data_IF_794773269642
#
_entry.id   IF_794773269642
#
_cell.length_a   1.000
_cell.length_b   1.000
_cell.length_c   1.000
_cell.angle_alpha   90.00
_cell.angle_beta   90.00
_cell.angle_gamma   90.00
#
_symmetry.space_group_name_H-M   'P 1'
#
loop_
_entity.id
_entity.type
_entity.pdbx_description
1 polymer ?
#
# COMPACT_ATOMS: atom_id res chain seq x y z
N UNK A 1 1.07 -5.03 18.55
CA UNK A 1 1.38 -5.98 17.62
C UNK A 1 1.28 -6.03 16.16
N UNK A 2 1.25 -7.02 15.02
CA UNK A 2 1.20 -7.05 13.90
C UNK A 2 -0.09 -6.76 13.70
N UNK A 3 -0.88 -7.03 14.43
CA UNK A 3 -2.41 -6.22 13.69
C UNK A 3 -2.73 -4.94 13.82
N UNK A 4 -1.91 -4.69 14.93
CA UNK A 4 -1.86 -2.73 15.16
C UNK A 4 -0.96 -2.25 13.79
N UNK A 5 0.35 -2.85 13.73
CA UNK A 5 1.44 -2.36 12.79
C UNK A 5 0.76 -2.76 11.24
N UNK A 6 0.27 -3.81 11.10
CA UNK A 6 -0.49 -4.14 9.64
C UNK A 6 -1.30 -2.90 9.74
N UNK A 7 -2.29 -2.13 10.77
CA UNK A 7 -3.11 -1.08 10.73
C UNK A 7 -2.49 0.16 10.09
N UNK A 8 -1.27 0.49 10.84
CA UNK A 8 -0.69 1.78 11.08
C UNK A 8 0.19 1.68 9.61
N UNK A 9 0.76 1.05 9.02
CA UNK A 9 1.15 0.72 7.64
C UNK A 9 0.15 0.59 6.74
N UNK A 10 -1.21 0.05 6.76
CA UNK A 10 -2.39 -0.05 5.42
C UNK A 10 -2.89 2.16 5.89
N UNK A 11 -2.97 2.61 6.86
CA UNK A 11 -3.29 3.87 7.10
C UNK A 11 -2.01 4.49 6.09
N UNK A 12 -0.59 4.31 6.55
CA UNK A 12 0.72 5.36 5.55
C UNK A 12 0.06 4.87 4.29
N UNK A 13 -0.23 3.84 3.85
CA UNK A 13 0.11 3.28 2.22
C UNK A 13 -1.67 4.21 1.91
N UNK A 14 -2.38 4.24 2.51
CA UNK A 14 -3.77 4.69 2.27
C UNK A 14 -3.58 6.52 1.75
N UNK A 15 -2.96 7.34 2.97
CA UNK A 15 -2.53 8.35 2.71
C UNK A 15 -1.65 8.87 1.65
N UNK A 16 -0.37 7.71 0.92
CA UNK A 16 0.13 8.27 0.02
C UNK A 16 -0.85 7.96 -0.98
N UNK A 17 -1.80 7.02 -0.91
CA UNK A 17 -2.75 7.25 -2.43
C UNK A 17 -3.70 7.73 -2.49
N UNK A 18 -3.75 8.66 -1.60
CA UNK A 18 -5.04 9.52 -1.34
C UNK A 18 -5.09 11.01 -2.37
N UNK A 19 -5.78 11.03 -3.34
CA UNK A 19 -5.42 11.91 -3.95
C UNK A 19 -4.74 11.93 -5.14
N UNK A 20 -4.11 10.44 -5.82
CA UNK A 20 -3.65 9.87 -6.58
C UNK A 20 -4.55 9.28 -7.67
N UNK A 21 -4.32 8.79 -9.16
CA UNK A 21 -5.15 7.86 -9.41
C UNK A 21 -4.51 6.07 -9.12
N UNK A 22 -3.55 6.43 -8.21
CA UNK A 22 -2.78 5.16 -8.07
C UNK A 22 -1.12 5.18 -8.30
N UNK A 23 -0.38 3.98 -7.73
CA UNK A 23 0.69 4.77 -7.42
C UNK A 23 1.37 2.98 -7.40
N UNK A 24 2.65 2.82 -7.74
CA UNK A 24 3.65 1.54 -8.03
C UNK A 24 3.80 1.57 -6.36
N UNK A 25 4.56 0.26 -6.45
CA UNK A 25 5.27 -0.45 -5.42
C UNK A 25 6.13 0.95 -4.86
N UNK A 26 7.35 1.26 -5.44
CA UNK A 26 8.35 2.12 -5.36
C UNK A 26 7.88 3.12 -4.99
N UNK A 27 6.56 3.66 -5.61
CA UNK A 27 6.24 5.24 -5.22
C UNK A 27 5.55 5.07 -3.89
N UNK A 28 4.93 4.14 -4.06
CA UNK A 28 3.99 4.41 -2.69
C UNK A 28 5.13 3.93 -1.27
N UNK A 29 6.31 3.49 -1.18
CA UNK A 29 7.16 3.28 -0.50
C UNK A 29 8.25 4.56 -0.13
N UNK A 30 8.58 4.91 -1.48
CA UNK A 30 8.93 6.24 -1.14
C UNK A 30 7.77 7.54 -0.47
N UNK A 31 6.51 7.51 -1.08
CA UNK A 31 5.85 8.21 -0.29
C UNK A 31 5.56 8.11 1.12
N UNK A 32 5.33 6.69 1.47
CA UNK A 32 4.84 6.21 3.09
C UNK A 32 6.18 6.11 3.75
N UNK A 33 7.45 6.50 3.24
CA UNK A 33 8.45 6.24 3.67
C UNK A 33 8.58 4.67 4.21
N UNK A 34 8.67 4.15 3.82
CA UNK A 34 8.30 2.52 4.27
C UNK A 34 10.10 2.01 3.70
N UNK A 35 10.75 1.25 4.46
CA UNK A 35 11.94 1.03 3.71
C UNK A 35 12.55 -0.40 3.41
N UNK A 36 11.35 -1.35 3.94
CA UNK A 36 11.32 -2.71 3.76
C UNK A 36 9.87 -2.85 2.73
N UNK A 37 10.07 -3.97 2.48
CA UNK A 37 9.17 -4.70 1.25
C UNK A 37 8.03 -5.31 2.12
N UNK A 38 8.74 -6.02 3.15
CA UNK A 38 7.76 -6.69 3.86
C UNK A 38 6.47 -5.74 4.62
N UNK A 39 6.96 -4.77 4.95
CA UNK A 39 6.08 -3.56 5.52
C UNK A 39 5.08 -3.04 5.02
N UNK A 40 5.08 -2.80 3.13
CA UNK A 40 4.64 -2.65 2.28
C UNK A 40 3.72 -3.60 2.15
N UNK A 41 3.70 -5.27 1.96
CA UNK A 41 3.49 -5.73 1.63
C UNK A 41 2.23 -6.54 2.52
N UNK A 42 2.80 -5.78 4.03
CA UNK A 42 1.67 -6.51 5.37
C UNK A 42 0.45 -5.18 5.41
N UNK A 43 1.26 -3.85 5.37
CA UNK A 43 0.14 -3.11 4.65
C UNK A 43 -0.91 -3.11 3.80
N UNK A 44 -0.67 -3.41 2.80
CA UNK A 44 -1.17 -3.79 1.56
C UNK A 44 -2.25 -4.97 1.53
N UNK A 45 -1.62 -5.75 2.37
CA UNK A 45 -2.72 -7.33 2.63
C UNK A 45 -3.57 -6.83 3.41
N UNK A 46 -3.53 -5.83 4.55
CA UNK A 46 -4.59 -4.92 5.23
C UNK A 46 -5.59 -4.87 4.03
N UNK A 47 -5.58 -3.65 3.56
CA UNK A 47 -5.73 -3.09 3.07
C UNK A 47 -6.53 -3.64 1.71
N UNK A 48 -6.15 -4.64 0.79
CA UNK A 48 -6.82 -5.60 0.24
C UNK A 48 -7.58 -6.50 1.05
N UNK A 49 -7.59 -6.91 2.45
CA UNK A 49 -8.49 -7.73 3.53
C UNK A 49 -9.99 -6.93 3.36
N UNK A 50 -9.74 -5.36 3.61
CA UNK A 50 -10.78 -4.67 3.90
C UNK A 50 -11.02 -3.69 2.52
N UNK A 51 -10.78 -4.47 1.49
CA UNK A 51 -11.77 -3.88 -0.14
C UNK A 51 -11.12 -2.55 -0.25
N UNK A 52 -9.92 -2.38 0.46
CA UNK A 52 -9.65 -0.57 0.28
C UNK A 52 -8.97 -0.79 -0.57
N UNK A 53 -8.58 -1.09 -1.38
CA UNK A 53 -7.72 -1.06 -2.65
C UNK A 53 -7.86 -2.14 -3.46
N UNK A 54 -7.49 -1.89 -5.14
CA UNK A 54 -7.26 -2.89 -5.75
C UNK A 54 -6.10 -2.69 -6.31
N UNK A 55 -5.45 -3.47 -6.70
CA UNK A 55 -3.92 -4.19 -7.56
C UNK A 55 -4.19 -4.41 -8.79
N UNK A 56 -3.44 -4.18 -9.25
CA UNK A 56 -2.83 -4.80 -10.97
C UNK A 56 -1.35 -5.08 -11.00
N UNK A 57 -0.93 -5.65 -11.92
CA UNK A 57 0.57 -4.96 -12.15
C UNK A 57 1.04 -4.82 -13.98
N UNK A 58 1.93 -3.75 -13.47
CA UNK A 58 1.97 -3.30 -14.50
C UNK A 58 3.81 -3.13 -14.73
N UNK A 59 3.29 -3.46 -15.89
CA UNK A 59 5.58 -3.80 -16.33
C UNK A 59 6.37 -4.25 -14.86
N UNK A 60 5.76 -5.66 -14.47
CA UNK A 60 6.39 -6.07 -13.75
C UNK A 60 6.12 -5.46 -12.05
N UNK A 61 5.64 -4.43 -12.37
CA UNK A 61 5.49 -3.51 -10.66
C UNK A 61 3.86 -3.83 -10.09
N UNK A 62 4.50 -4.03 -9.06
CA UNK A 62 3.01 -4.04 -8.56
C UNK A 62 1.78 -1.98 -8.51
N UNK A 63 0.99 -2.23 -9.24
CA UNK A 63 -0.05 -0.69 -9.07
C UNK A 63 -1.19 -0.85 -8.45
N UNK A 64 -1.05 -0.03 -7.44
CA UNK A 64 -2.08 0.09 -6.02
C UNK A 64 -2.77 1.44 -6.14
N UNK A 65 -3.95 0.94 -5.99
CA UNK A 65 -5.46 2.12 -6.31
C UNK A 65 -6.18 2.36 -5.25
N UNK A 66 -6.83 3.20 -5.11
CA UNK A 66 -7.57 3.16 -3.75
C UNK A 66 -9.05 3.03 -4.72
N UNK A 67 -9.93 2.03 -3.84
CA UNK A 67 -11.20 1.65 -4.48
C UNK A 67 -11.93 3.21 -4.95
#
# INVERSE_FOLDING_TARGET
MLKEKAGALAGQICEALNGTEGLTQKQIKKAAKLKADKDFFLGLGWLLREDKVVTSEVEGEIFVKLV
#
